data_IF_347950370847
#
_entry.id   IF_347950370847
#
_cell.length_a   1.000
_cell.length_b   1.000
_cell.length_c   1.000
_cell.angle_alpha   90.00
_cell.angle_beta   90.00
_cell.angle_gamma   90.00
#
_symmetry.space_group_name_H-M   'P 1'
#
loop_
_entity.id
_entity.type
_entity.pdbx_description
1 polymer ?
#
# COMPACT_ATOMS: atom_id res chain seq x y z
N UNK A 1 -11.53 -5.56 -3.89
CA UNK A 1 -10.92 -5.40 -2.12
C UNK A 1 -10.94 -7.28 -1.73
N UNK A 2 -11.73 -7.87 -2.08
CA UNK A 2 -12.23 -9.35 -1.07
C UNK A 2 -10.63 -10.12 -0.79
N UNK A 3 -9.98 -10.29 -2.12
CA UNK A 3 -8.69 -10.77 -2.20
C UNK A 3 -7.64 -10.25 -1.54
N UNK A 4 -7.68 -8.71 -2.18
CA UNK A 4 -6.76 -7.76 -1.23
C UNK A 4 -6.85 -7.80 0.22
N UNK A 5 -8.34 -7.72 1.05
CA UNK A 5 -8.39 -7.78 2.55
C UNK A 5 -7.46 -9.68 2.23
N UNK A 6 -7.52 -10.20 1.84
CA UNK A 6 -7.19 -11.88 2.41
C UNK A 6 -6.15 -11.57 2.07
N UNK A 7 -5.23 -11.55 1.30
CA UNK A 7 -3.79 -11.26 0.91
C UNK A 7 -3.32 -10.55 1.86
N UNK A 8 -3.52 -9.45 2.17
CA UNK A 8 -2.99 -8.69 3.70
C UNK A 8 -3.08 -9.04 5.01
N UNK A 9 -3.93 -9.66 5.20
CA UNK A 9 -4.79 -10.28 6.40
C UNK A 9 -4.06 -11.33 7.06
N UNK A 10 -3.06 -11.93 6.07
CA UNK A 10 -2.99 -13.48 6.44
C UNK A 10 -1.15 -13.13 6.65
N UNK A 11 -0.39 -11.76 6.94
CA UNK A 11 1.28 -11.90 7.22
C UNK A 11 1.39 -9.79 6.81
N UNK A 12 2.68 -9.88 7.57
CA UNK A 12 3.24 -8.42 7.38
C UNK A 12 3.36 -8.07 5.77
N UNK A 13 2.60 -7.25 4.72
CA UNK A 13 2.98 -6.70 3.78
C UNK A 13 3.35 -5.40 4.07
N UNK A 14 4.57 -5.10 3.07
CA UNK A 14 4.62 -3.75 2.42
C UNK A 14 4.26 -3.49 1.02
N UNK A 15 3.85 -2.00 1.15
CA UNK A 15 3.04 -1.46 0.02
C UNK A 15 4.43 -0.91 -0.98
N UNK A 16 4.63 -0.96 -2.23
CA UNK A 16 5.39 0.07 -2.89
C UNK A 16 5.13 0.56 -4.08
N UNK A 17 4.91 2.08 -4.29
CA UNK A 17 3.93 2.32 -5.60
C UNK A 17 5.35 3.45 -5.89
N UNK A 18 5.45 3.06 -7.13
CA UNK A 18 6.17 3.85 -7.98
C UNK A 18 5.49 4.54 -8.97
N UNK A 19 6.35 6.11 -9.38
CA UNK A 19 5.94 7.21 -9.79
C UNK A 19 6.86 7.58 -10.97
N UNK A 20 6.22 7.33 -12.07
CA UNK A 20 7.39 8.64 -13.11
C UNK A 20 6.51 9.49 -13.55
N UNK A 21 7.31 10.88 -13.76
CA UNK A 21 6.62 12.18 -13.89
C UNK A 21 6.25 12.33 -15.58
N UNK A 22 5.75 13.07 -16.20
CA UNK A 22 5.87 13.12 -17.46
C UNK A 22 7.37 13.87 -18.07
N UNK A 23 8.27 14.36 -16.90
CA UNK A 23 9.53 15.04 -17.61
C UNK A 23 10.47 13.40 -17.44
N UNK A 24 9.98 12.55 -17.03
CA UNK A 24 11.04 11.44 -16.81
C UNK A 24 11.75 10.71 -15.40
N UNK A 25 10.91 11.89 -14.04
CA UNK A 25 11.76 11.89 -12.99
C UNK A 25 10.98 10.33 -12.37
N UNK A 26 11.75 9.76 -11.39
CA UNK A 26 11.62 8.54 -10.92
C UNK A 26 11.15 8.63 -9.51
N UNK A 27 9.68 8.38 -8.96
CA UNK A 27 9.73 8.90 -7.61
C UNK A 27 9.47 7.27 -6.86
N UNK A 28 9.09 7.05 -5.73
CA UNK A 28 8.51 5.81 -4.89
C UNK A 28 8.17 6.65 -3.41
N UNK A 29 7.11 5.87 -3.10
CA UNK A 29 6.64 5.46 -1.72
C UNK A 29 6.49 4.13 -1.32
N UNK A 30 7.26 3.70 -0.22
CA UNK A 30 7.31 2.50 0.35
C UNK A 30 6.37 2.68 1.99
N UNK A 31 5.57 1.44 2.47
CA UNK A 31 4.63 1.66 3.65
C UNK A 31 5.28 0.48 4.21
N UNK A 32 5.78 0.02 5.25
CA UNK A 32 6.56 -0.99 5.51
C UNK A 32 5.32 -2.22 6.19
N UNK A 33 4.13 -1.39 6.65
CA UNK A 33 2.88 -1.80 6.96
C UNK A 33 1.48 -1.51 6.06
N UNK A 34 1.22 -2.74 5.19
CA UNK A 34 -0.07 -2.23 4.40
C UNK A 34 -1.05 -3.79 4.43
N UNK A 35 -2.25 -3.49 5.27
CA UNK A 35 -3.45 -4.30 5.33
C UNK A 35 -4.53 -3.34 4.87
N UNK A 36 -5.75 -4.01 4.11
CA UNK A 36 -6.66 -3.76 3.59
C UNK A 36 -7.99 -4.50 4.66
N UNK A 37 -8.91 -3.76 5.37
CA UNK A 37 -10.06 -4.16 6.27
C UNK A 37 -10.55 -5.17 5.37
N UNK A 38 -11.58 -5.57 5.97
CA UNK A 38 -12.66 -6.28 5.31
C UNK A 38 -14.14 -5.88 4.76
N UNK A 39 -14.64 -6.49 4.68
CA UNK A 39 -15.98 -6.25 4.09
C UNK A 39 -17.24 -4.71 5.31
N UNK A 40 -16.92 -5.26 6.26
CA UNK A 40 -17.72 -4.71 7.32
C UNK A 40 -16.98 -3.77 7.63
N UNK A 41 -16.08 -3.05 7.91
CA UNK A 41 -14.62 -2.10 7.41
C UNK A 41 -14.55 -1.41 6.44
N UNK A 42 -15.87 -1.29 5.21
CA UNK A 42 -15.72 -1.25 4.07
C UNK A 42 -14.18 -1.30 3.30
N UNK A 43 -13.40 -1.82 3.67
CA UNK A 43 -12.19 -1.91 2.95
C UNK A 43 -11.34 -0.83 3.36
N UNK A 44 -11.48 -0.30 4.34
CA UNK A 44 -10.59 0.59 5.16
C UNK A 44 -8.65 0.04 4.09
N UNK A 45 -8.12 0.59 4.18
CA UNK A 45 -6.92 1.32 4.25
C UNK A 45 -6.14 1.07 5.05
N UNK A 46 -4.97 0.87 5.41
CA UNK A 46 -4.35 1.14 6.79
C UNK A 46 -2.53 0.83 6.22
N UNK A 47 -1.98 1.73 6.19
CA UNK A 47 -0.82 2.19 6.12
C UNK A 47 0.19 2.72 7.41
N UNK A 48 1.27 2.45 6.86
CA UNK A 48 2.06 2.88 8.61
C UNK A 48 3.78 2.43 7.79
N UNK A 49 4.60 3.43 8.51
CA UNK A 49 5.81 3.40 8.31
C UNK A 49 6.38 3.93 6.91
N UNK A 50 6.37 4.83 6.48
CA UNK A 50 6.14 5.91 5.25
C UNK A 50 7.69 5.69 4.73
N UNK A 51 8.51 5.33 3.64
CA UNK A 51 9.75 5.92 3.12
C UNK A 51 9.70 6.07 1.77
N UNK A 52 10.22 6.80 1.65
CA UNK A 52 10.24 7.37 -0.41
C UNK A 52 10.85 8.86 -0.49
N UNK A 53 10.71 8.85 -1.69
CA UNK A 53 11.24 10.46 -1.99
C UNK A 53 9.69 11.05 -2.95
N UNK A 54 8.59 10.57 -3.29
CA UNK A 54 7.57 10.76 -3.61
C UNK A 54 7.25 12.01 -2.84
#
# INVERSE_FOLDING_TARGET
NKCLNLLTSNGSYKLRVELVTTNGNMYYAEYHTFAVGDAASLYVLNVHSYSGNA
#
